data_IF_316634766836
#
_entry.id   IF_316634766836
#
_cell.length_a   1.000
_cell.length_b   1.000
_cell.length_c   1.000
_cell.angle_alpha   90.00
_cell.angle_beta   90.00
_cell.angle_gamma   90.00
#
_symmetry.space_group_name_H-M   'P 1'
#
loop_
_entity.id
_entity.type
_entity.pdbx_description
1 polymer ?
#
# COMPACT_ATOMS: atom_id res chain seq x y z
N UNK A 1 5.60 -18.97 7.10
CA UNK A 1 4.03 -18.40 6.92
C UNK A 1 3.20 -19.27 6.34
N UNK A 2 3.48 -20.30 5.39
CA UNK A 2 2.67 -20.92 4.84
C UNK A 2 1.92 -22.33 5.77
N UNK A 3 3.33 -22.50 6.32
CA UNK A 3 2.90 -23.56 7.22
C UNK A 3 2.27 -23.11 8.53
N UNK A 4 2.28 -22.14 9.01
CA UNK A 4 1.36 -21.63 9.85
C UNK A 4 -0.14 -21.46 9.38
N UNK A 5 -0.26 -21.14 8.62
CA UNK A 5 -1.54 -21.03 7.70
C UNK A 5 -2.29 -22.08 7.25
N UNK A 6 -1.73 -23.28 7.09
CA UNK A 6 -1.65 -24.53 6.19
C UNK A 6 -1.74 -25.77 6.84
N UNK A 7 -1.07 -25.50 7.97
CA UNK A 7 -0.26 -27.03 8.81
C UNK A 7 0.40 -27.61 7.60
N UNK A 8 -0.29 -28.35 7.22
CA UNK A 8 0.67 -29.58 6.20
C UNK A 8 0.79 -28.85 4.31
N UNK A 9 1.72 -29.85 4.14
CA UNK A 9 1.77 -29.91 2.28
C UNK A 9 0.38 -30.21 1.52
N UNK A 10 -0.57 -30.93 1.92
CA UNK A 10 -1.55 -31.51 1.33
C UNK A 10 -2.48 -30.56 1.13
N UNK A 11 -2.72 -30.22 2.37
CA UNK A 11 -4.07 -28.68 2.64
C UNK A 11 -3.36 -27.64 1.80
N UNK A 12 -2.29 -27.11 1.88
CA UNK A 12 -1.78 -26.02 1.04
C UNK A 12 -2.10 -26.32 -0.86
N UNK A 13 -1.69 -27.89 -1.50
CA UNK A 13 -1.79 -28.26 -2.54
C UNK A 13 -3.62 -28.37 -2.53
N UNK A 14 -4.16 -28.52 -1.72
CA UNK A 14 -5.50 -28.60 -1.99
C UNK A 14 -6.26 -26.92 -1.67
N UNK A 15 -5.46 -26.49 -1.15
CA UNK A 15 -6.12 -24.65 -1.23
C UNK A 15 -5.46 -24.03 -2.36
N UNK A 16 -4.66 -24.32 -2.81
CA UNK A 16 -4.47 -23.62 -4.10
C UNK A 16 -4.70 -24.15 -5.46
N UNK A 17 -5.19 -25.84 -5.54
CA UNK A 17 -5.82 -26.33 -6.81
C UNK A 17 -4.31 -26.67 -7.46
N UNK A 18 -3.24 -27.06 -6.65
CA UNK A 18 -2.15 -27.40 -7.57
C UNK A 18 -2.23 -28.48 -8.07
N UNK A 19 -3.24 -29.87 -7.95
CA UNK A 19 -3.31 -31.11 -8.70
C UNK A 19 -3.25 -30.77 -10.43
N UNK A 20 -3.60 -29.41 -10.74
CA UNK A 20 -3.30 -29.12 -12.09
C UNK A 20 -2.00 -29.15 -12.90
N UNK A 21 -1.35 -29.90 -13.49
CA UNK A 21 -0.39 -29.66 -14.22
C UNK A 21 0.69 -30.22 -13.70
N UNK A 22 0.28 -31.38 -12.65
CA UNK A 22 1.34 -31.77 -11.39
C UNK A 22 2.16 -30.90 -11.06
N UNK A 23 1.52 -29.57 -10.09
CA UNK A 23 1.87 -28.38 -9.85
C UNK A 23 2.09 -28.75 -7.87
N UNK A 24 1.51 -29.90 -7.65
CA UNK A 24 1.96 -30.26 -6.11
C UNK A 24 3.22 -30.47 -5.84
N UNK A 25 3.04 -29.72 -4.48
CA UNK A 25 4.79 -29.80 -3.63
C UNK A 25 4.53 -30.95 -2.66
N UNK A 26 5.59 -30.99 -2.67
CA UNK A 26 6.06 -32.26 -1.35
C UNK A 26 6.81 -31.69 0.00
N UNK A 27 6.76 -30.61 0.38
CA UNK A 27 7.20 -29.90 1.09
C UNK A 27 7.02 -28.48 0.98
N UNK A 28 7.00 -27.64 2.15
CA UNK A 28 6.69 -26.41 2.24
C UNK A 28 7.95 -25.25 1.52
N UNK A 29 9.52 -26.17 1.96
CA UNK A 29 11.16 -26.10 1.06
C UNK A 29 10.82 -25.97 -0.14
N UNK A 30 10.22 -26.39 -1.12
CA UNK A 30 9.58 -26.73 -2.44
C UNK A 30 9.06 -25.26 -2.80
N UNK A 31 8.65 -24.48 -2.33
CA UNK A 31 7.85 -23.68 -2.55
C UNK A 31 8.25 -22.38 -2.61
N UNK A 32 8.73 -21.88 -4.03
CA UNK A 32 9.83 -21.04 -4.67
C UNK A 32 8.11 -19.68 -4.35
N UNK A 33 8.79 -18.48 -4.60
CA UNK A 33 8.15 -17.30 -5.14
C UNK A 33 7.51 -17.26 -6.37
N UNK A 34 6.33 -16.49 -6.36
CA UNK A 34 5.17 -16.83 -7.29
C UNK A 34 6.04 -16.25 -8.98
N UNK A 35 7.00 -15.91 -8.79
CA UNK A 35 7.87 -15.28 -10.04
C UNK A 35 8.79 -16.00 -10.60
N UNK A 36 8.88 -17.24 -9.84
CA UNK A 36 9.81 -18.53 -10.09
C UNK A 36 9.63 -19.75 -10.26
N UNK A 37 8.26 -19.80 -10.68
CA UNK A 37 7.53 -21.18 -10.65
C UNK A 37 7.67 -21.47 -12.30
N UNK A 38 7.85 -22.82 -12.34
CA UNK A 38 8.23 -23.09 -14.02
C UNK A 38 7.00 -22.34 -15.09
N UNK A 39 5.65 -22.78 -14.48
CA UNK A 39 4.58 -21.91 -15.72
C UNK A 39 4.14 -20.75 -14.84
N UNK A 40 2.99 -19.88 -15.34
CA UNK A 40 2.44 -18.87 -14.71
C UNK A 40 1.46 -19.45 -13.34
N UNK A 41 2.01 -18.52 -11.90
CA UNK A 41 1.92 -19.55 -10.71
C UNK A 41 0.27 -18.98 -10.51
N UNK A 42 -0.67 -20.08 -9.86
CA UNK A 42 -1.49 -20.00 -9.20
C UNK A 42 -1.99 -18.58 -8.54
N UNK A 43 -3.30 -18.33 -9.08
CA UNK A 43 -3.95 -16.86 -8.37
C UNK A 43 -3.88 -17.20 -6.96
N UNK A 44 -3.73 -18.40 -5.85
CA UNK A 44 -4.06 -18.48 -4.71
C UNK A 44 -2.54 -17.83 -4.14
N UNK A 45 -1.54 -18.80 -5.22
CA UNK A 45 -0.38 -18.72 -4.52
C UNK A 45 0.26 -17.35 -4.55
N UNK A 46 -0.20 -16.36 -5.62
CA UNK A 46 -0.12 -15.08 -6.36
C UNK A 46 -0.60 -14.34 -4.73
N UNK A 47 -1.89 -14.48 -4.32
CA UNK A 47 -2.40 -13.94 -3.19
C UNK A 47 -2.31 -14.24 -1.83
N UNK A 48 -1.46 -15.44 -1.63
CA UNK A 48 -0.98 -15.53 0.00
C UNK A 48 0.32 -15.00 0.11
N UNK A 49 1.28 -15.41 -1.42
CA UNK A 49 2.72 -14.06 -1.31
C UNK A 49 2.65 -12.61 -1.15
N UNK A 50 1.28 -11.87 -1.89
CA UNK A 50 1.23 -10.60 -1.18
C UNK A 50 0.51 -10.27 0.54
N UNK A 51 0.29 -11.40 1.18
CA UNK A 51 -0.49 -11.20 1.98
C UNK A 51 0.64 -11.53 3.10
N UNK A 52 1.80 -12.68 2.37
CA UNK A 52 3.13 -13.01 3.29
C UNK A 52 3.58 -11.74 3.14
N UNK A 53 4.30 -10.99 2.11
CA UNK A 53 4.42 -9.61 2.21
C UNK A 53 4.20 -8.34 2.97
N UNK A 54 2.74 -8.47 3.14
CA UNK A 54 2.26 -7.42 3.99
C UNK A 54 2.21 -7.72 5.31
N UNK A 55 2.54 -8.76 5.40
CA UNK A 55 2.12 -9.34 7.00
C UNK A 55 3.34 -9.21 7.66
N UNK A 56 5.03 -9.19 6.65
CA UNK A 56 6.10 -8.94 6.92
C UNK A 56 6.23 -7.20 7.22
N UNK A 57 5.61 -6.51 6.06
CA UNK A 57 5.45 -5.09 6.35
C UNK A 57 4.94 -4.28 7.62
N UNK A 58 4.00 -4.98 7.61
CA UNK A 58 3.43 -5.00 9.21
C UNK A 58 4.33 -5.10 10.18
N UNK A 59 4.84 -6.51 10.00
CA UNK A 59 5.83 -6.84 11.60
C UNK A 59 6.59 -5.83 11.59
N UNK A 60 7.36 -5.35 10.66
CA UNK A 60 8.68 -4.94 10.77
C UNK A 60 8.26 -3.30 11.10
N UNK A 61 7.05 -2.84 10.65
CA UNK A 61 6.61 -1.60 11.52
C UNK A 61 6.57 -1.24 13.01
N UNK A 62 5.76 -2.76 13.34
CA UNK A 62 5.81 -2.79 14.66
C UNK A 62 6.66 -3.25 15.85
N UNK A 63 7.75 -3.94 14.91
CA UNK A 63 9.16 -3.75 15.48
C UNK A 63 9.73 -2.14 15.54
N UNK A 64 9.14 -1.38 14.54
CA UNK A 64 10.13 -0.48 14.98
C UNK A 64 9.41 0.66 16.07
N UNK A 65 8.09 0.64 15.48
CA UNK A 65 7.09 1.27 16.75
C UNK A 65 7.28 0.63 18.21
N UNK A 66 8.07 -0.37 18.35
CA UNK A 66 8.01 -1.14 20.03
C UNK A 66 9.38 -0.55 20.38
N UNK A 67 10.28 -0.31 19.48
CA UNK A 67 11.42 0.65 19.63
C UNK A 67 11.67 1.77 19.98
N UNK A 68 10.23 2.77 19.44
CA UNK A 68 10.04 4.06 19.72
C UNK A 68 9.68 4.42 20.85
N UNK A 69 8.70 3.47 21.00
CA UNK A 69 7.90 3.22 22.45
C UNK A 69 8.61 3.69 23.37
N UNK A 70 9.37 2.14 23.63
CA UNK A 70 10.40 2.16 24.26
C UNK A 70 11.51 3.36 24.83
N UNK A 71 12.02 3.60 23.84
CA UNK A 71 13.11 5.41 23.79
C UNK A 71 12.71 6.36 24.08
N UNK A 72 11.84 6.61 23.40
CA UNK A 72 11.20 7.55 23.34
C UNK A 72 9.31 7.69 23.57
N UNK A 73 9.06 7.71 24.82
CA UNK A 73 7.81 7.49 25.61
C UNK A 73 6.96 8.98 25.62
N UNK A 74 5.77 8.29 25.12
CA UNK A 74 4.52 10.03 25.33
C UNK A 74 4.75 10.55 23.88
N UNK A 75 5.12 9.91 22.68
CA UNK A 75 5.39 10.59 21.36
C UNK A 75 4.12 9.79 20.69
N UNK A 76 3.47 10.54 20.14
CA UNK A 76 3.10 10.02 18.85
C UNK A 76 3.50 9.25 17.61
N UNK A 77 3.09 8.03 17.44
CA UNK A 77 4.54 7.43 15.98
C UNK A 77 3.11 7.49 15.22
N UNK A 78 4.29 7.88 13.99
CA UNK A 78 3.32 7.80 12.43
C UNK A 78 3.66 7.55 11.58
N UNK A 79 3.63 7.10 10.32
CA UNK A 79 4.16 6.52 8.87
C UNK A 79 3.61 6.96 7.86
N UNK A 80 4.02 7.89 6.97
CA UNK A 80 3.37 7.93 5.70
C UNK A 80 3.13 7.07 4.94
N UNK A 81 2.16 7.57 4.82
CA UNK A 81 1.41 5.88 3.57
C UNK A 81 1.49 6.87 1.95
N UNK A 82 1.94 6.28 0.93
CA UNK A 82 1.46 6.57 -0.12
C UNK A 82 -0.23 6.16 -0.49
N UNK A 83 -0.09 7.38 -1.46
CA UNK A 83 -1.17 7.53 -2.37
C UNK A 83 -1.38 5.79 -3.14
N UNK A 84 -2.44 5.73 -3.53
CA UNK A 84 -2.79 4.50 -4.21
C UNK A 84 -2.01 3.11 -4.13
N UNK A 85 -1.49 3.06 -3.10
CA UNK A 85 -0.47 2.10 -2.51
C UNK A 85 -1.36 0.79 -2.41
N UNK A 86 -0.83 -0.35 -2.94
CA UNK A 86 -1.78 -1.62 -2.64
C UNK A 86 -0.75 -3.11 -2.36
N UNK A 87 0.27 -2.41 -1.63
CA UNK A 87 1.39 -3.73 -1.42
C UNK A 87 1.11 -3.95 -0.15
N UNK A 88 0.76 -3.30 0.93
CA UNK A 88 0.87 -4.08 2.35
C UNK A 88 -0.94 -3.60 2.30
N UNK A 89 -1.64 -4.35 3.84
CA UNK A 89 -3.01 -4.12 4.10
C UNK A 89 -2.40 -2.80 5.47
N UNK A 90 -3.23 -1.25 5.23
CA UNK A 90 -3.08 -0.19 5.64
C UNK A 90 -3.89 -0.34 7.05
N UNK A 91 -4.91 -0.73 7.39
CA UNK A 91 -5.01 -1.62 8.29
C UNK A 91 -4.29 -1.88 9.32
N UNK A 92 -3.86 -3.28 9.11
CA UNK A 92 -2.83 -3.90 9.94
C UNK A 92 -1.74 -2.72 10.23
N UNK A 93 -0.60 -2.57 9.07
CA UNK A 93 -0.09 -1.57 9.92
C UNK A 93 -0.24 -0.36 10.56
N UNK A 94 -1.48 0.37 10.42
CA UNK A 94 -1.94 1.01 11.47
C UNK A 94 -2.35 1.09 12.88
N UNK A 95 -2.49 -0.73 12.95
CA UNK A 95 -2.58 -1.08 14.43
C UNK A 95 -1.35 -0.32 15.11
N UNK A 96 0.11 -0.30 14.93
CA UNK A 96 0.51 0.65 15.88
C UNK A 96 1.02 1.42 16.14
N UNK A 97 0.53 2.61 14.58
CA UNK A 97 0.71 3.58 14.82
C UNK A 97 -0.20 4.12 15.59
N UNK A 98 -0.40 5.66 16.01
CA UNK A 98 -1.50 6.57 16.61
C UNK A 98 -2.12 7.94 15.35
N UNK A 99 -1.48 7.84 14.11
CA UNK A 99 -2.09 8.61 13.66
C UNK A 99 -1.65 8.28 12.02
N UNK A 100 -2.38 8.14 11.39
CA UNK A 100 -1.95 7.35 9.92
C UNK A 100 -1.83 8.76 9.15
N UNK A 101 -0.92 8.74 8.62
CA UNK A 101 -0.38 10.16 7.49
C UNK A 101 -0.20 9.56 6.10
N UNK A 102 -0.85 10.40 5.05
CA UNK A 102 -0.42 10.33 4.54
C UNK A 102 0.31 11.43 3.28
N UNK A 103 1.03 11.23 1.93
CA UNK A 103 1.31 11.77 1.26
C UNK A 103 1.01 12.12 0.10
N UNK A 104 0.37 13.29 -0.09
CA UNK A 104 -0.82 14.02 -1.19
C UNK A 104 0.23 14.62 -2.29
N UNK A 105 -0.03 14.09 -3.12
CA UNK A 105 0.49 14.48 -4.55
C UNK A 105 -0.54 14.47 -5.75
N UNK A 106 -1.55 15.48 -6.10
CA UNK A 106 -2.50 15.70 -6.97
C UNK A 106 -2.07 15.26 -8.71
N UNK A 107 -1.17 16.46 -8.33
CA UNK A 107 -0.92 17.19 -9.83
C UNK A 107 -0.30 15.97 -10.56
N UNK A 108 0.76 15.49 -9.56
CA UNK A 108 2.30 14.49 -9.74
C UNK A 108 0.64 13.35 -10.48
N UNK A 109 0.09 12.46 -9.39
CA UNK A 109 -0.97 11.56 -9.86
C UNK A 109 -1.57 11.43 -11.10
N UNK A 110 -2.34 12.67 -11.04
CA UNK A 110 -3.26 13.35 -12.29
C UNK A 110 -2.58 12.83 -13.58
N UNK A 111 -1.35 13.44 -13.72
CA UNK A 111 -0.61 13.25 -14.67
C UNK A 111 0.06 11.89 -14.92
N UNK A 112 0.44 10.92 -14.01
CA UNK A 112 0.89 9.55 -13.72
C UNK A 112 -0.41 8.88 -14.35
N UNK A 113 -1.33 9.30 -14.25
CA UNK A 113 -2.99 8.38 -13.26
C UNK A 113 -2.99 8.09 -15.17
N UNK A 114 -4.19 6.97 -15.36
CA UNK A 114 -4.73 6.90 -16.68
C UNK A 114 -6.35 7.03 -16.72
N UNK A 115 -5.79 8.80 -16.74
CA UNK A 115 -6.98 9.44 -17.32
C UNK A 115 -7.21 10.22 -18.45
N UNK A 116 -8.04 10.78 -18.67
CA UNK A 116 -8.68 11.42 -20.51
C UNK A 116 -7.60 12.47 -20.81
N UNK A 117 -7.56 12.24 -22.05
CA UNK A 117 -6.11 13.60 -22.07
C UNK A 117 -7.14 14.87 -21.75
N UNK A 118 -8.86 15.41 -21.87
CA UNK A 118 -9.86 15.62 -21.22
C UNK A 118 -9.57 16.49 -19.88
N UNK A 119 -9.59 15.13 -19.25
CA UNK A 119 -9.63 15.27 -17.56
C UNK A 119 -8.02 16.05 -17.20
N UNK A 120 -7.39 15.24 -18.09
CA UNK A 120 -5.90 15.95 -17.67
C UNK A 120 -6.17 17.56 -17.66
N UNK A 121 -6.21 17.79 -18.85
CA UNK A 121 -6.41 19.53 -19.06
C UNK A 121 -7.09 19.79 -18.21
N UNK A 122 -8.95 19.81 -18.10
CA UNK A 122 -9.60 20.22 -16.89
C UNK A 122 -8.61 20.22 -15.60
N UNK A 123 -8.45 19.65 -14.89
CA UNK A 123 -7.58 19.43 -13.52
C UNK A 123 -6.13 19.75 -13.49
N UNK A 124 -5.39 20.19 -14.85
CA UNK A 124 -3.95 20.54 -14.93
C UNK A 124 -3.49 20.65 -13.43
N UNK A 125 -4.23 21.73 -12.68
CA UNK A 125 -3.63 22.97 -11.75
C UNK A 125 -4.49 22.67 -10.44
N UNK A 126 -5.29 21.68 -10.48
CA UNK A 126 -6.15 21.59 -9.20
C UNK A 126 -5.84 20.19 -8.68
N UNK A 127 -5.64 18.89 -9.37
CA UNK A 127 -5.26 17.86 -9.68
C UNK A 127 -6.81 16.99 -9.25
N UNK A 128 -6.79 16.19 -9.35
CA UNK A 128 -8.32 15.16 -9.57
C UNK A 128 -9.18 15.25 -8.14
N UNK A 129 -10.11 15.86 -7.94
CA UNK A 129 -11.06 16.09 -6.63
C UNK A 129 -10.98 14.53 -5.67
N UNK A 130 -11.41 13.75 -6.80
CA UNK A 130 -12.01 12.42 -6.22
C UNK A 130 -10.65 11.56 -5.80
N UNK A 131 -9.80 12.20 -6.30
CA UNK A 131 -8.29 11.48 -5.81
C UNK A 131 -7.76 11.78 -4.32
N UNK A 132 -7.70 13.22 -3.90
CA UNK A 132 -8.06 13.64 -2.12
C UNK A 132 -8.90 13.12 -2.32
N UNK A 133 -10.26 13.45 -2.22
CA UNK A 133 -11.80 13.33 -1.49
C UNK A 133 -10.92 11.66 -1.03
N UNK A 134 -10.76 10.35 -1.68
CA UNK A 134 -10.92 9.25 -1.54
C UNK A 134 -9.66 8.91 -0.33
N UNK A 135 -8.32 9.75 -0.70
CA UNK A 135 -7.49 9.24 0.53
C UNK A 135 -7.81 9.65 1.93
N UNK A 136 -8.58 11.10 1.30
CA UNK A 136 -8.48 11.57 3.07
C UNK A 136 -9.60 10.50 3.99
N UNK A 137 -10.32 10.00 3.03
CA UNK A 137 -11.46 9.16 3.61
C UNK A 137 -10.91 7.83 3.67
N UNK A 138 -10.03 7.45 3.30
CA UNK A 138 -9.53 6.51 3.63
C UNK A 138 -8.68 6.19 4.72
N UNK A 139 -7.89 7.22 4.66
CA UNK A 139 -6.82 7.86 5.88
C UNK A 139 -7.43 7.89 7.19
N UNK A 140 -8.42 8.64 7.05
CA UNK A 140 -9.22 8.56 8.00
C UNK A 140 -10.31 7.81 8.99
N UNK A 141 -10.25 6.60 7.66
CA UNK A 141 -11.00 5.26 8.35
C UNK A 141 -9.49 4.72 9.22
N UNK A 142 -8.72 4.38 8.42
CA UNK A 142 -7.63 3.89 8.42
C UNK A 142 -6.87 3.91 9.83
N UNK A 143 -6.74 5.76 10.24
CA UNK A 143 -5.97 6.10 11.41
C UNK A 143 -7.09 5.98 13.07
N UNK A 144 -8.62 5.52 11.89
CA UNK A 144 -9.82 5.83 13.61
C UNK A 144 -10.20 7.04 13.29
N UNK A 145 -10.17 7.91 12.37
CA UNK A 145 -10.55 9.51 13.10
C UNK A 145 -8.99 10.31 13.10
N UNK A 146 -7.49 9.35 13.69
CA UNK A 146 -6.87 10.56 13.84
C UNK A 146 -5.81 10.27 12.40
N UNK A 147 -5.84 11.15 11.95
CA UNK A 147 -4.78 11.30 10.35
C UNK A 147 -4.30 12.44 10.16
N UNK A 148 -3.86 13.04 9.69
CA UNK A 148 -3.41 13.77 8.76
C UNK A 148 -2.21 14.07 7.30
N UNK A 149 -2.28 14.78 6.39
CA UNK A 149 -1.48 15.13 5.67
C UNK A 149 0.06 14.95 6.19
N UNK A 150 0.84 14.30 5.46
CA UNK A 150 2.32 14.43 5.72
C UNK A 150 2.88 15.36 4.75
N UNK A 151 3.07 14.78 3.70
CA UNK A 151 3.46 15.77 2.34
C UNK A 151 2.27 15.74 1.61
N UNK A 152 2.68 17.29 1.69
CA UNK A 152 2.01 18.40 0.27
C UNK A 152 2.39 18.93 -0.25
N UNK A 153 1.54 18.15 -1.77
CA UNK A 153 2.55 18.79 -3.22
C UNK A 153 2.36 20.65 -3.28
N UNK A 154 3.42 20.95 -3.11
CA UNK A 154 3.44 22.55 -2.89
C UNK A 154 3.52 23.40 -4.77
N UNK A 155 4.16 22.25 -5.37
CA UNK A 155 4.15 22.32 -7.13
C UNK A 155 5.20 21.38 -7.63
N UNK A 156 5.46 21.64 -8.60
CA UNK A 156 6.17 20.34 -9.56
C UNK A 156 6.83 19.22 -8.77
N UNK A 157 7.05 18.13 -8.95
CA UNK A 157 8.06 17.24 -8.25
C UNK A 157 8.77 16.15 -9.58
N UNK A 158 9.85 16.19 -8.88
CA UNK A 158 10.76 15.40 -9.79
C UNK A 158 10.24 13.98 -10.26
N UNK A 159 9.15 13.42 -10.20
CA UNK A 159 9.19 11.81 -10.95
C UNK A 159 7.71 12.31 -11.53
N UNK A 160 7.51 13.40 -11.26
CA UNK A 160 5.98 14.16 -13.00
C UNK A 160 6.60 15.61 -13.42
N UNK A 161 7.29 15.37 -14.08
CA UNK A 161 8.37 16.64 -14.13
C UNK A 161 7.54 17.94 -14.83
N UNK A 162 6.26 17.34 -15.54
CA UNK A 162 5.34 18.13 -16.53
C UNK A 162 4.35 18.74 -15.93
N UNK A 163 4.31 17.98 -14.33
CA UNK A 163 2.68 19.07 -14.14
C UNK A 163 3.27 20.29 -13.25
N UNK A 164 2.49 21.17 -14.10
CA UNK A 164 2.77 22.56 -13.49
C UNK A 164 2.33 23.64 -12.06
N UNK A 165 2.49 24.43 -11.63
CA UNK A 165 2.22 24.95 -10.18
C UNK A 165 1.30 25.04 -10.11
N UNK A 166 -0.12 24.53 -8.77
CA UNK A 166 -0.78 24.54 -8.77
C UNK A 166 -1.56 26.25 -8.47
N UNK A 167 -2.92 25.95 -8.73
CA UNK A 167 -3.36 27.29 -8.73
C UNK A 167 -3.39 27.67 -6.88
N UNK A 168 -3.08 29.04 -6.81
CA UNK A 168 -3.19 29.50 -5.40
C UNK A 168 -3.90 29.28 -4.36
N UNK A 169 -4.88 28.34 -4.12
CA UNK A 169 -5.64 28.35 -3.17
C UNK A 169 -5.81 26.77 -2.92
N UNK A 170 -5.29 26.20 -4.10
CA UNK A 170 -5.92 24.88 -4.29
C UNK A 170 -4.75 23.94 -3.03
N UNK A 171 -4.03 24.34 -2.74
CA UNK A 171 -2.73 23.96 -1.79
C UNK A 171 -3.88 24.20 -0.14
N UNK A 172 -3.92 24.93 0.05
CA UNK A 172 -4.81 25.27 0.81
C UNK A 172 -6.52 24.30 0.99
N UNK A 173 -6.85 23.94 -0.39
CA UNK A 173 -8.39 22.92 0.07
C UNK A 173 -8.13 21.63 -0.17
N UNK A 174 -6.59 21.03 -0.84
CA UNK A 174 -6.16 19.50 -0.17
C UNK A 174 -5.65 19.26 0.58
#
# INVERSE_FOLDING_TARGET
WLKRRYGDVAALNQAWGYVFWSQEYRSFEEVDPPNQTVTEANPSHRLDYRRFTSDQVAAFNASQASILRELSPGRDIMHNFMGVSTGFDHYDLAADLDVATWDSYPLGFLEQGRWSAETKARYLRQGHPDFTAFHHDLYRGVGRGRWQVMEQQPGPVNWAPWNPAPLPGMVGAW
#
